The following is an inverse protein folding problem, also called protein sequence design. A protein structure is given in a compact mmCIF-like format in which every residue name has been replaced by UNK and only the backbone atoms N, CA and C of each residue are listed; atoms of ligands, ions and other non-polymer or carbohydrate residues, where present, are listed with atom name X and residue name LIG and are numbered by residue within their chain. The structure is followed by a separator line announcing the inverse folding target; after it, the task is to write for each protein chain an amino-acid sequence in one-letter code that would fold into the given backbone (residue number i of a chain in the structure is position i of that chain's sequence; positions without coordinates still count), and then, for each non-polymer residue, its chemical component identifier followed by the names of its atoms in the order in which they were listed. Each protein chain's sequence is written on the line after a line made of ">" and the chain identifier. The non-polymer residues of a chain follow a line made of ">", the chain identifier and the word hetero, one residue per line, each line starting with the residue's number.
data_IF_075698428119
#
_entry.id   IF_075698428119
#
_cell.length_a   1.000
_cell.length_b   1.000
_cell.length_c   1.000
_cell.angle_alpha   90.00
_cell.angle_beta   90.00
_cell.angle_gamma   90.00
#
_symmetry.space_group_name_H-M   'P 1'
#
loop_
_entity.id
_entity.type
_entity.pdbx_description
1 polymer ?
#
# COMPACT_ATOMS: atom_id res chain seq x y z
N UNK A 1 27.19 9.08 20.03
CA UNK A 1 26.80 8.96 18.14
C UNK A 1 26.78 10.41 17.83
N UNK A 2 27.47 11.51 17.14
CA UNK A 2 27.16 12.47 16.79
C UNK A 2 26.30 12.78 15.78
N UNK A 3 25.78 13.72 15.46
CA UNK A 3 24.62 14.47 14.55
C UNK A 3 24.94 13.98 13.27
N UNK A 4 26.56 14.24 13.26
CA UNK A 4 27.00 13.96 11.83
C UNK A 4 27.05 12.67 11.16
N UNK A 5 27.17 11.77 12.24
CA UNK A 5 27.52 9.73 11.81
C UNK A 5 26.13 10.02 11.70
N UNK A 6 24.47 10.47 12.21
CA UNK A 6 23.37 10.26 12.40
C UNK A 6 22.97 10.47 11.00
N UNK A 7 23.40 11.80 10.50
CA UNK A 7 22.85 11.99 9.57
C UNK A 7 23.39 10.66 8.31
N UNK A 8 24.87 10.48 8.33
CA UNK A 8 25.50 10.02 7.26
C UNK A 8 24.83 7.74 7.12
N UNK A 9 24.29 7.64 8.60
CA UNK A 9 23.63 6.71 8.42
C UNK A 9 22.08 6.36 7.84
N UNK A 10 21.46 7.54 7.99
CA UNK A 10 19.67 7.88 7.28
C UNK A 10 20.47 7.67 5.88
N UNK A 11 20.96 8.81 5.67
CA UNK A 11 21.34 8.65 4.39
C UNK A 11 21.70 7.47 3.34
N UNK A 12 22.76 6.93 3.83
CA UNK A 12 23.20 5.40 3.44
C UNK A 12 21.81 4.40 3.21
N UNK A 13 20.95 4.58 4.71
CA UNK A 13 19.50 3.53 4.85
C UNK A 13 19.00 4.23 3.74
N UNK A 14 18.36 5.54 2.95
CA UNK A 14 17.66 5.87 2.32
C UNK A 14 18.53 5.52 0.63
N UNK A 15 19.81 5.79 0.65
CA UNK A 15 20.27 5.14 -0.91
C UNK A 15 20.25 4.03 -1.08
N UNK A 16 20.19 2.54 0.13
CA UNK A 16 19.68 1.63 -0.01
C UNK A 16 18.56 1.23 -0.31
N UNK A 17 17.32 2.00 0.07
CA UNK A 17 15.75 1.70 -0.19
C UNK A 17 15.57 2.08 -1.37
N UNK A 18 16.22 3.36 -2.14
CA UNK A 18 15.94 3.86 -2.85
C UNK A 18 16.28 3.36 -4.42
N UNK A 19 17.14 1.75 -4.26
CA UNK A 19 17.41 1.70 -5.08
C UNK A 19 15.78 0.56 -6.03
N UNK A 20 16.18 0.72 -7.20
CA UNK A 20 14.70 -0.08 -8.27
C UNK A 20 14.41 -1.66 -7.81
N UNK A 21 15.77 -2.30 -7.67
CA UNK A 21 15.30 -3.37 -6.60
C UNK A 21 14.87 -3.72 -5.61
N UNK A 22 14.45 -2.42 -4.71
CA UNK A 22 13.99 -2.68 -3.27
C UNK A 22 12.58 -1.78 -3.60
N UNK A 23 12.26 -1.56 -5.24
CA UNK A 23 11.14 -0.70 -5.21
C UNK A 23 9.51 -1.72 -4.91
N UNK A 24 9.55 -3.22 -5.23
CA UNK A 24 9.10 -3.70 -4.67
C UNK A 24 8.52 -4.20 -2.93
N UNK A 25 9.63 -3.68 -2.04
CA UNK A 25 9.53 -3.89 -0.83
C UNK A 25 9.42 -2.01 -0.14
N UNK A 26 9.55 -1.75 -0.85
CA UNK A 26 9.46 0.07 -0.23
C UNK A 26 7.85 0.50 -0.91
N UNK A 27 7.30 -0.17 -2.08
CA UNK A 27 6.10 -0.13 -2.60
C UNK A 27 4.54 -0.62 -1.81
N UNK A 28 5.44 -2.14 -0.80
CA UNK A 28 4.99 -2.97 -0.26
C UNK A 28 3.94 -3.47 -1.21
N UNK A 29 4.36 -4.40 -2.34
CA UNK A 29 3.78 -4.47 -3.66
C UNK A 29 3.37 -6.44 -3.62
N UNK A 30 4.14 -7.13 -2.45
CA UNK A 30 3.56 -8.26 -1.59
C UNK A 30 2.24 -8.42 -0.95
N UNK A 31 1.57 -6.87 -0.81
CA UNK A 31 0.46 -7.22 -0.17
C UNK A 31 -0.27 -6.41 -0.59
N UNK A 32 -0.24 -5.98 -2.06
CA UNK A 32 -1.37 -6.15 -3.06
C UNK A 32 -2.47 -6.94 -3.14
N UNK A 33 -3.38 -6.22 -2.86
CA UNK A 33 -4.98 -6.52 -2.69
C UNK A 33 -5.52 -7.79 -1.59
N UNK A 34 -4.49 -7.60 -0.75
CA UNK A 34 -4.07 -8.68 0.99
C UNK A 34 -5.52 -8.26 1.48
N UNK A 35 -6.21 -6.78 1.64
CA UNK A 35 -7.21 -6.63 1.96
C UNK A 35 -8.64 -6.79 1.14
N UNK A 36 -8.67 -6.92 -0.33
CA UNK A 36 -9.67 -6.66 -1.09
C UNK A 36 -10.70 -7.89 -0.56
N UNK A 37 -10.05 -9.29 -0.93
CA UNK A 37 -10.90 -10.54 -0.29
C UNK A 37 -11.90 -10.37 1.13
N UNK A 38 -11.32 -9.78 1.98
CA UNK A 38 -12.39 -9.26 3.36
C UNK A 38 -13.38 -8.47 3.01
N UNK A 39 -13.01 -7.32 2.31
CA UNK A 39 -14.24 -6.27 1.85
C UNK A 39 -15.36 -7.14 0.89
N UNK A 40 -14.70 -7.80 0.10
CA UNK A 40 -15.62 -8.41 -0.96
C UNK A 40 -16.33 -9.38 -0.66
N UNK A 41 -15.72 -10.58 0.62
CA UNK A 41 -16.49 -11.55 0.52
C UNK A 41 -16.94 -11.60 2.45
N UNK A 42 -16.91 -10.47 2.87
CA UNK A 42 -17.58 -10.14 4.38
C UNK A 42 -19.01 -9.86 4.02
N UNK A 43 -19.19 -8.72 3.21
CA UNK A 43 -20.40 -7.93 2.92
C UNK A 43 -20.83 -8.51 2.00
N UNK A 44 -22.02 -8.88 1.37
CA UNK A 44 -23.23 -9.27 0.59
C UNK A 44 -23.46 -8.31 -0.12
N UNK A 45 -23.55 -8.56 -1.27
CA UNK A 45 -23.80 -7.09 -2.27
C UNK A 45 -24.61 -6.16 -2.04
N UNK A 46 -26.08 -7.00 -1.95
CA UNK A 46 -27.31 -6.17 -1.30
C UNK A 46 -27.06 -5.23 0.01
N UNK A 47 -25.99 -5.31 0.78
CA UNK A 47 -25.52 -4.93 2.30
C UNK A 47 -24.32 -4.01 1.52
N UNK A 48 -24.25 -3.74 0.35
CA UNK A 48 -22.99 -2.21 0.60
C UNK A 48 -23.84 -1.08 -0.02
N UNK A 49 -23.31 -0.21 0.75
CA UNK A 49 -23.85 1.54 0.72
C UNK A 49 -22.78 1.65 -0.82
N UNK A 50 -23.98 2.03 -1.64
CA UNK A 50 -23.31 2.46 -3.26
C UNK A 50 -22.42 3.57 -3.45
N UNK A 51 -22.44 4.90 -1.96
CA UNK A 51 -21.31 5.63 -1.75
C UNK A 51 -20.56 5.30 -1.63
N UNK A 52 -20.44 4.10 -0.37
CA UNK A 52 -19.22 3.63 0.31
C UNK A 52 -18.29 3.26 -1.29
N UNK A 53 -19.21 2.24 -2.02
CA UNK A 53 -18.60 1.73 -3.11
C UNK A 53 -17.76 2.91 -4.23
N UNK A 54 -18.18 3.79 -4.26
CA UNK A 54 -17.72 4.74 -5.00
C UNK A 54 -16.49 5.36 -4.57
N UNK A 55 -16.65 5.37 -3.19
CA UNK A 55 -15.39 5.93 -2.32
C UNK A 55 -14.10 5.16 -2.49
N UNK A 56 -14.53 3.96 -2.34
CA UNK A 56 -13.15 2.37 -2.41
C UNK A 56 -13.00 2.49 -3.69
N UNK A 57 -13.63 2.91 -4.89
CA UNK A 57 -13.02 2.89 -5.92
C UNK A 57 -12.01 3.80 -6.68
N UNK A 58 -12.47 4.89 -6.16
CA UNK A 58 -11.84 6.56 -6.49
C UNK A 58 -10.12 6.15 -5.26
N UNK A 59 -10.42 5.79 -4.29
CA UNK A 59 -9.28 5.46 -3.37
C UNK A 59 -8.36 4.23 -4.22
N UNK A 60 -9.32 3.65 -4.42
CA UNK A 60 -8.47 2.04 -5.04
C UNK A 60 -9.12 2.02 -6.14
N UNK A 61 -8.32 2.17 -7.20
CA UNK A 61 -9.01 1.95 -8.61
C UNK A 61 -9.01 0.83 -9.43
N UNK A 62 -10.04 -0.32 -9.71
CA UNK A 62 -10.10 -1.67 -10.18
C UNK A 62 -10.24 -2.16 -8.81
N UNK A 63 -10.47 -1.89 -7.37
CA UNK A 63 -11.25 -2.52 -6.41
C UNK A 63 -12.18 -3.52 -6.32
N UNK A 64 -12.26 -2.98 -7.15
CA UNK A 64 -14.03 -4.14 -7.30
C UNK A 64 -14.03 -5.08 -8.96
N UNK A 65 -13.06 -4.84 -9.70
CA UNK A 65 -12.69 -5.71 -11.26
C UNK A 65 -12.26 -7.43 -11.17
N UNK A 66 -11.93 -7.94 -10.27
CA UNK A 66 -10.93 -9.16 -10.01
C UNK A 66 -12.24 -9.98 -9.17
#
# INVERSE_FOLDING_TARGET
>A
MTLLNAKRLVGGVLDQLSRHENSDLVLAKQWEGASQGAVKFMTKPEGRNPEAMKKVEFLFPGFWEN
#
